data_IF_772616703345
#
_entry.id   IF_772616703345
#
_cell.length_a   1.000
_cell.length_b   1.000
_cell.length_c   1.000
_cell.angle_alpha   90.00
_cell.angle_beta   90.00
_cell.angle_gamma   90.00
#
_symmetry.space_group_name_H-M   'P 1'
#
loop_
_entity.id
_entity.type
_entity.pdbx_description
1 polymer ?
#
# COMPACT_ATOMS: atom_id res chain seq x y z
N UNK A 1 16.16 5.21 12.28
CA UNK A 1 17.03 4.05 11.93
C UNK A 1 15.18 3.19 11.19
N UNK A 2 15.87 2.16 10.37
CA UNK A 2 14.37 1.81 9.82
C UNK A 2 14.00 0.41 10.32
N UNK A 3 12.64 0.11 10.54
CA UNK A 3 12.41 -1.23 11.20
C UNK A 3 12.95 -2.53 9.93
N UNK A 4 13.15 -3.48 10.23
CA UNK A 4 13.59 -5.15 9.64
C UNK A 4 12.66 -6.09 10.20
N UNK A 5 12.28 -6.83 9.80
CA UNK A 5 12.05 -8.22 10.58
C UNK A 5 12.36 -8.84 9.84
N UNK A 6 12.54 -10.30 10.28
CA UNK A 6 12.59 -11.70 9.56
C UNK A 6 11.73 -12.09 8.69
N UNK A 7 10.70 -12.09 9.64
CA UNK A 7 9.30 -13.14 9.04
C UNK A 7 8.30 -11.78 8.80
N UNK A 8 7.15 -12.49 7.69
CA UNK A 8 5.81 -11.54 8.23
C UNK A 8 5.33 -11.92 9.72
N UNK A 9 4.16 -10.73 9.55
CA UNK A 9 3.80 -10.66 11.18
C UNK A 9 2.52 -11.95 10.70
N UNK A 10 2.51 -12.23 12.23
CA UNK A 10 1.59 -13.04 12.48
C UNK A 10 -0.46 -12.58 11.87
N UNK A 11 -1.05 -13.51 11.33
CA UNK A 11 -2.68 -12.45 11.16
C UNK A 11 -3.14 -12.42 11.88
N UNK A 12 -3.50 -11.28 12.39
CA UNK A 12 -3.74 -10.98 13.92
C UNK A 12 -5.25 -10.10 13.42
N UNK A 13 -5.64 -9.43 12.40
CA UNK A 13 -6.97 -8.74 12.06
C UNK A 13 -8.08 -9.65 11.99
N UNK A 14 -9.29 -8.94 11.82
CA UNK A 14 -10.75 -9.75 11.47
C UNK A 14 -10.56 -9.53 10.24
N UNK A 15 -10.86 -11.00 9.32
CA UNK A 15 -10.73 -10.68 7.77
C UNK A 15 -12.64 -10.53 7.60
N UNK A 16 -13.16 -10.66 8.89
CA UNK A 16 -14.57 -9.93 8.35
C UNK A 16 -15.18 -8.42 8.73
N UNK A 17 -13.94 -7.64 9.05
CA UNK A 17 -14.29 -6.17 9.43
C UNK A 17 -13.61 -5.19 7.94
N UNK A 18 -13.66 -4.06 8.40
CA UNK A 18 -13.69 -2.74 7.26
C UNK A 18 -12.24 -2.44 7.96
N UNK A 19 -11.06 -1.72 7.41
CA UNK A 19 -10.36 -1.57 8.18
C UNK A 19 -9.85 -0.14 7.33
N UNK A 20 -9.58 0.77 8.14
CA UNK A 20 -9.30 2.44 7.48
C UNK A 20 -8.23 2.82 7.59
N UNK A 21 -7.41 3.71 6.94
CA UNK A 21 -6.18 3.74 7.10
C UNK A 21 -6.55 5.11 6.65
N UNK A 22 -5.34 6.15 7.43
CA UNK A 22 -5.19 7.66 7.17
C UNK A 22 -3.67 7.59 6.71
N UNK A 23 -3.05 8.31 5.69
CA UNK A 23 -2.06 8.90 4.85
C UNK A 23 -2.22 10.45 5.71
N UNK A 24 -1.00 11.13 6.46
CA UNK A 24 -1.09 12.42 5.92
C UNK A 24 -0.27 12.92 5.61
N UNK A 25 0.04 13.26 4.26
CA UNK A 25 0.76 13.91 3.19
C UNK A 25 1.23 15.09 3.22
N UNK A 26 2.20 15.62 3.01
CA UNK A 26 2.08 17.10 2.65
C UNK A 26 2.33 17.70 1.51
N UNK A 27 0.53 16.89 1.16
CA UNK A 27 -0.06 17.31 -0.18
C UNK A 27 -1.64 17.58 0.66
N UNK A 28 -2.18 16.89 1.90
CA UNK A 28 -2.95 16.31 2.39
C UNK A 28 -3.57 15.35 2.69
N UNK A 29 -4.63 15.06 3.27
CA UNK A 29 -5.21 13.75 4.07
C UNK A 29 -5.48 12.84 3.01
N UNK A 30 -5.28 11.37 2.50
CA UNK A 30 -5.86 10.50 2.17
C UNK A 30 -5.90 9.29 2.78
N UNK A 31 -7.51 8.98 2.79
CA UNK A 31 -8.09 7.93 3.65
C UNK A 31 -8.40 6.82 2.50
N UNK A 32 -7.73 5.48 2.87
CA UNK A 32 -7.70 4.05 2.56
C UNK A 32 -9.17 3.19 3.50
N UNK A 33 -9.80 2.55 2.24
CA UNK A 33 -10.38 1.73 3.08
C UNK A 33 -9.83 0.10 2.85
N UNK A 34 -9.44 -0.68 3.21
CA UNK A 34 -8.93 -1.92 3.17
C UNK A 34 -9.84 -3.09 3.06
N UNK A 35 -9.79 -4.38 2.54
CA UNK A 35 -10.75 -5.36 2.54
C UNK A 35 -10.08 -7.00 2.81
N UNK A 36 -9.96 -6.85 3.65
CA UNK A 36 -8.85 -7.70 4.43
C UNK A 36 -9.95 -9.39 4.22
N UNK A 37 -11.12 -9.41 3.79
CA UNK A 37 -11.90 -10.44 3.25
C UNK A 37 -11.39 -11.05 2.06
N UNK A 38 -10.75 -9.91 1.35
CA UNK A 38 -10.23 -10.45 0.10
C UNK A 38 -8.78 -10.36 -0.19
N UNK A 39 -7.85 -10.28 0.61
CA UNK A 39 -6.47 -10.10 0.94
C UNK A 39 -6.12 -9.78 2.38
N UNK A 40 -6.31 -11.01 3.72
CA UNK A 40 -6.31 -11.03 5.03
C UNK A 40 -4.56 -10.61 5.18
N UNK A 41 -3.93 -11.31 4.30
CA UNK A 41 -2.59 -11.34 4.68
C UNK A 41 -1.99 -9.81 4.43
N UNK A 42 -2.01 -8.78 3.06
CA UNK A 42 -2.30 -8.19 2.83
C UNK A 42 -2.12 -7.20 3.41
N UNK A 43 -3.80 -7.28 4.07
CA UNK A 43 -4.36 -5.66 4.61
C UNK A 43 -3.42 -5.67 6.14
N UNK A 44 -3.37 -7.13 6.83
CA UNK A 44 -2.52 -7.71 7.93
C UNK A 44 -0.87 -6.95 7.95
N UNK A 45 -0.33 -7.32 6.91
CA UNK A 45 0.82 -6.70 6.73
C UNK A 45 1.14 -5.32 6.75
N UNK A 46 0.11 -4.62 5.69
CA UNK A 46 -0.48 -2.98 5.80
C UNK A 46 -0.78 -2.52 7.25
N UNK A 47 -1.37 -3.06 8.05
CA UNK A 47 -1.44 -2.59 9.26
C UNK A 47 -0.76 -2.70 10.40
N UNK A 48 -0.09 -3.45 10.31
CA UNK A 48 1.26 -3.67 11.12
C UNK A 48 2.16 -2.92 10.79
N UNK A 49 2.11 -2.21 9.44
CA UNK A 49 3.37 -1.96 9.26
C UNK A 49 3.31 -0.34 9.37
N UNK A 50 1.62 -0.04 9.50
CA UNK A 50 1.00 1.12 10.20
C UNK A 50 1.17 1.46 11.28
N UNK A 51 0.98 0.52 12.16
CA UNK A 51 1.51 0.60 14.00
C UNK A 51 2.55 0.55 14.11
N UNK A 52 3.71 -0.16 13.30
CA UNK A 52 4.81 0.01 13.91
C UNK A 52 5.49 1.37 12.91
N UNK A 53 5.24 2.21 13.07
CA UNK A 53 5.44 3.84 12.22
C UNK A 53 6.35 3.03 11.29
N UNK A 54 6.22 2.57 10.56
CA UNK A 54 7.40 2.43 8.99
C UNK A 54 7.39 3.20 8.36
N UNK A 55 5.66 3.50 8.09
CA UNK A 55 5.73 4.09 6.67
C UNK A 55 5.65 6.10 7.09
N UNK A 56 6.35 6.21 8.47
CA UNK A 56 6.33 7.74 8.93
C UNK A 56 7.51 8.09 8.09
N UNK A 57 7.43 8.97 7.39
CA UNK A 57 8.16 10.27 6.98
C UNK A 57 9.27 9.64 5.86
N UNK A 58 8.48 8.41 5.08
CA UNK A 58 8.87 7.49 3.72
C UNK A 58 7.86 8.06 2.23
N UNK A 59 8.66 8.61 1.54
CA UNK A 59 8.49 9.54 0.09
C UNK A 59 7.70 8.19 -0.48
N UNK A 60 6.87 8.79 -1.77
CA UNK A 60 6.86 8.11 -3.07
C UNK A 60 7.93 8.57 -3.62
N UNK A 61 8.64 7.21 -3.66
CA UNK A 61 9.73 7.38 -4.91
C UNK A 61 9.03 7.27 -6.24
N UNK A 62 8.39 6.93 -6.76
CA UNK A 62 7.96 6.99 -8.22
C UNK A 62 6.57 7.11 -8.52
N UNK A 63 6.36 8.21 -9.21
CA UNK A 63 5.26 8.68 -9.31
C UNK A 63 5.16 9.15 -10.99
N UNK A 64 4.17 8.70 -11.38
CA UNK A 64 4.19 8.54 -13.22
C UNK A 64 2.59 8.90 -13.35
N UNK A 65 2.22 10.04 -13.71
CA UNK A 65 1.13 10.60 -14.16
C UNK A 65 0.26 9.86 -14.61
N UNK A 66 -1.05 9.87 -14.51
CA UNK A 66 -2.23 9.25 -15.58
C UNK A 66 -2.06 7.14 -14.88
N UNK A 67 -1.54 6.66 -14.52
CA UNK A 67 -0.85 5.61 -14.03
C UNK A 67 -1.31 5.60 -12.21
N UNK A 68 0.18 5.97 -11.42
CA UNK A 68 0.24 5.63 -9.96
C UNK A 68 0.95 6.55 -9.25
N UNK A 69 0.72 6.60 -8.03
CA UNK A 69 1.83 6.71 -7.29
C UNK A 69 2.70 5.61 -6.35
N UNK A 70 3.56 5.33 -6.08
CA UNK A 70 4.38 4.74 -5.41
C UNK A 70 5.21 5.03 -4.25
N UNK A 71 4.83 4.17 -3.29
CA UNK A 71 5.88 4.36 -1.94
C UNK A 71 5.78 3.55 -1.36
N UNK A 72 6.31 3.38 0.20
CA UNK A 72 6.43 2.10 1.24
C UNK A 72 8.21 1.24 1.29
N UNK A 73 8.69 2.03 0.31
CA UNK A 73 10.32 2.38 0.28
C UNK A 73 10.93 2.74 1.32
N UNK A 74 10.89 2.54 2.82
CA UNK A 74 12.05 3.06 3.75
C UNK A 74 13.00 3.94 3.08
N UNK A 75 13.94 3.71 2.04
CA UNK A 75 15.44 3.80 1.85
C UNK A 75 15.13 4.65 0.68
N UNK A 76 13.85 4.73 0.00
CA UNK A 76 13.37 5.34 -1.19
C UNK A 76 14.08 5.35 -2.70
N UNK A 77 14.36 3.96 -2.45
CA UNK A 77 15.24 3.71 -3.66
C UNK A 77 14.32 2.84 -4.89
N UNK A 78 13.51 2.29 -4.18
CA UNK A 78 12.46 1.17 -4.65
C UNK A 78 12.75 -0.37 -4.48
N UNK A 79 14.38 -0.60 -3.71
CA UNK A 79 14.29 -1.59 -3.55
C UNK A 79 14.40 -2.10 -1.99
N UNK A 80 14.32 -1.26 -1.44
CA UNK A 80 14.29 -1.35 0.35
C UNK A 80 12.67 -1.78 0.88
N UNK A 81 12.66 -2.61 2.01
CA UNK A 81 11.81 -3.21 2.27
C UNK A 81 11.58 -3.61 3.53
N UNK A 82 10.90 -4.36 4.53
CA UNK A 82 10.63 -4.26 5.36
C UNK A 82 11.18 -5.94 5.86
N UNK A 83 12.49 -6.21 5.02
CA UNK A 83 13.01 -7.11 5.56
C UNK A 83 12.75 -8.84 4.88
N UNK A 84 11.70 -8.48 4.58
CA UNK A 84 10.63 -10.51 4.61
C UNK A 84 9.79 -10.35 3.13
N UNK A 85 9.65 -11.11 2.77
CA UNK A 85 8.90 -11.14 1.25
C UNK A 85 7.41 -11.98 1.45
N UNK A 86 6.38 -11.93 1.37
CA UNK A 86 5.41 -12.88 1.35
C UNK A 86 4.11 -13.06 0.03
N UNK A 87 3.28 -14.13 -0.22
CA UNK A 87 2.92 -14.21 -1.58
C UNK A 87 2.19 -13.06 -1.73
N UNK A 88 1.25 -13.15 -3.27
CA UNK A 88 0.84 -12.73 -3.73
C UNK A 88 -0.92 -13.19 -2.80
N UNK A 89 -2.16 -12.17 -3.23
CA UNK A 89 -3.40 -13.18 -2.66
C UNK A 89 -3.87 -13.17 -3.92
N UNK A 90 -3.85 -13.79 -5.00
CA UNK A 90 -4.82 -13.38 -6.55
C UNK A 90 -5.64 -14.41 -6.75
N UNK A 91 -5.53 -15.09 -5.76
CA UNK A 91 -6.74 -16.23 -6.21
C UNK A 91 -7.38 -16.22 -5.24
N UNK A 92 -8.94 -16.11 -5.55
CA UNK A 92 -10.35 -15.55 -5.11
C UNK A 92 -10.43 -14.20 -4.69
N UNK A 93 -9.76 -13.58 -5.42
CA UNK A 93 -9.88 -12.06 -4.91
C UNK A 93 -10.08 -11.32 -6.58
N UNK A 94 -11.36 -11.10 -5.72
CA UNK A 94 -12.26 -10.83 -7.65
C UNK A 94 -11.89 -8.94 -7.37
N UNK A 95 -11.15 -8.57 -6.59
CA UNK A 95 -11.10 -6.61 -6.75
C UNK A 95 -9.69 -6.39 -7.92
N UNK A 96 -10.08 -5.50 -8.43
CA UNK A 96 -9.52 -4.92 -10.14
C UNK A 96 -8.78 -3.69 -9.38
N UNK A 97 -7.75 -3.80 -10.77
CA UNK A 97 -6.96 -2.22 -10.60
C UNK A 97 -7.49 -0.98 -10.97
N UNK A 98 -9.00 -0.90 -10.58
CA UNK A 98 -9.86 0.59 -10.66
C UNK A 98 -9.05 1.87 -10.79
N UNK A 99 -9.39 3.16 -10.59
CA UNK A 99 -9.31 4.54 -10.28
C UNK A 99 -9.03 4.18 -9.17
N UNK A 100 -7.62 5.24 -7.82
CA UNK A 100 -8.06 5.17 -6.94
C UNK A 100 -7.76 3.88 -6.25
N UNK A 101 -7.88 2.77 -6.20
CA UNK A 101 -6.76 1.57 -5.51
C UNK A 101 -5.56 1.36 -5.05
N UNK A 102 -5.14 0.93 -4.34
CA UNK A 102 -3.70 0.72 -3.54
C UNK A 102 -3.78 -0.89 -3.78
N UNK A 103 -2.97 -1.27 -4.01
CA UNK A 103 -2.11 -2.36 -4.55
C UNK A 103 -1.00 -2.47 -4.10
N UNK A 104 -0.35 -3.66 -3.86
CA UNK A 104 1.12 -3.89 -3.65
C UNK A 104 1.87 -4.04 -4.48
N UNK A 105 3.26 -3.82 -4.52
CA UNK A 105 4.37 -3.26 -5.61
C UNK A 105 4.98 -4.83 -5.52
N UNK A 106 5.67 -5.52 -6.45
CA UNK A 106 6.81 -6.54 -6.05
C UNK A 106 7.55 -6.56 -7.28
N UNK A 107 8.50 -7.28 -7.24
CA UNK A 107 9.29 -7.78 -8.06
C UNK A 107 9.70 -8.88 -8.75
N UNK A 108 8.07 -9.31 -9.03
CA UNK A 108 7.53 -10.90 -9.75
C UNK A 108 6.60 -11.15 -8.48
N UNK A 109 6.65 -12.35 -9.06
CA UNK A 109 5.44 -13.11 -7.85
C UNK A 109 5.86 -13.55 -6.84
N UNK A 110 5.04 -13.26 -5.81
CA UNK A 110 5.20 -13.76 -4.34
C UNK A 110 6.38 -12.84 -3.30
N UNK A 111 6.60 -11.63 -3.91
CA UNK A 111 7.72 -11.03 -3.43
C UNK A 111 7.45 -9.46 -2.76
N UNK A 112 6.38 -9.51 -2.31
CA UNK A 112 5.21 -8.49 -1.48
C UNK A 112 6.36 -8.09 -0.46
N UNK A 113 6.26 -6.65 0.39
CA UNK A 113 7.07 -6.41 1.02
C UNK A 113 6.12 -5.26 2.00
N UNK A 114 7.12 -4.25 1.84
CA UNK A 114 6.35 -2.89 2.19
C UNK A 114 5.84 -1.84 1.09
N UNK A 115 6.11 -2.31 -0.28
CA UNK A 115 6.01 -1.39 -1.20
C UNK A 115 4.47 -1.30 -1.52
N UNK A 116 4.24 0.22 -2.16
CA UNK A 116 2.46 -0.17 -1.99
C UNK A 116 2.36 1.02 -3.28
N UNK A 117 1.54 0.97 -4.72
CA UNK A 117 0.83 2.02 -5.14
C UNK A 117 -0.69 2.15 -5.08
N UNK A 118 -0.66 3.65 -5.38
CA UNK A 118 -1.97 3.95 -5.41
C UNK A 118 -2.68 4.39 -6.52
N UNK A 119 -3.62 3.79 -8.11
CA UNK A 119 -3.75 4.31 -8.88
C UNK A 119 -4.36 5.64 -9.04
N UNK A 120 -4.11 6.26 -10.10
CA UNK A 120 -4.54 7.08 -10.93
C UNK A 120 -6.17 7.06 -11.48
N UNK A 121 -5.40 5.95 -12.87
CA UNK A 121 -6.66 5.53 -13.24
C UNK A 121 -6.85 3.84 -13.42
N UNK A 122 -7.69 3.63 -14.04
CA UNK A 122 -7.61 2.20 -14.21
C UNK A 122 -6.73 1.66 -14.87
N UNK A 123 -5.63 0.28 -14.44
CA UNK A 123 -4.80 -0.10 -15.19
C UNK A 123 -4.82 -1.26 -15.17
N UNK A 124 -5.94 -2.06 -16.03
CA UNK A 124 -6.05 -3.66 -15.94
C UNK A 124 -5.01 -4.89 -16.15
N UNK A 125 -3.93 -4.17 -16.90
CA UNK A 125 -2.56 -4.63 -16.98
C UNK A 125 -2.17 -5.30 -15.92
N UNK A 126 -2.49 -4.52 -14.72
CA UNK A 126 -1.75 -5.44 -13.45
C UNK A 126 -2.69 -6.39 -12.82
N UNK A 127 -4.23 -6.55 -13.61
CA UNK A 127 -4.80 -7.71 -12.26
C UNK A 127 -3.98 -8.81 -12.89
N UNK A 128 -4.18 -9.57 -11.85
CA UNK A 128 -3.65 -11.35 -11.83
C UNK A 128 -2.16 -10.97 -11.14
N UNK A 129 -1.55 -9.91 -11.36
CA UNK A 129 0.03 -9.55 -11.38
C UNK A 129 0.38 -8.81 -9.63
N UNK A 130 -0.70 -8.11 -9.79
CA UNK A 130 -0.41 -6.70 -7.68
C UNK A 130 -1.48 -7.57 -7.27
N UNK A 131 -1.31 -7.80 -5.99
CA UNK A 131 -2.50 -7.86 -4.83
C UNK A 131 -3.41 -6.85 -4.65
N UNK A 132 -4.76 -6.31 -5.29
CA UNK A 132 -5.27 -5.40 -4.56
C UNK A 132 -6.24 -5.58 -3.68
N UNK A 133 -6.11 -4.42 -2.47
CA UNK A 133 -6.28 -4.82 -1.33
C UNK A 133 -7.46 -3.93 -1.19
N UNK A 134 -7.29 -2.24 -1.57
CA UNK A 134 -8.43 -1.43 -0.86
C UNK A 134 -8.40 -0.65 -1.91
N UNK A 135 -8.93 0.95 -1.04
CA UNK A 135 -9.39 1.72 -2.22
C UNK A 135 -9.25 3.40 -1.40
N UNK A 136 -9.32 4.17 -2.24
CA UNK A 136 -9.24 5.74 -1.81
C UNK A 136 -10.61 6.01 -1.57
N UNK A 137 -11.01 6.50 -0.14
CA UNK A 137 -12.60 6.62 0.11
C UNK A 137 -12.41 8.31 0.30
N UNK A 138 -11.52 8.97 0.62
CA UNK A 138 -11.16 10.47 0.68
C UNK A 138 -9.91 10.61 0.54
N UNK A 139 -9.84 11.80 0.00
CA UNK A 139 -8.42 12.67 -0.97
C UNK A 139 -8.11 12.46 -2.31
N UNK A 140 -9.23 11.72 -2.77
CA UNK A 140 -8.73 11.25 -4.17
C UNK A 140 -8.00 12.74 -5.21
N UNK A 141 -8.32 13.80 -4.90
CA UNK A 141 -7.21 14.88 -5.70
C UNK A 141 -5.96 14.99 -4.81
N UNK A 142 -5.91 14.92 -3.54
CA UNK A 142 -4.48 15.01 -3.11
C UNK A 142 -4.01 13.72 -3.77
N UNK A 143 -4.19 12.38 -4.41
CA UNK A 143 -3.62 11.40 -4.97
C UNK A 143 -3.35 12.00 -6.38
N UNK A 144 -4.39 12.88 -6.75
CA UNK A 144 -3.60 13.61 -8.13
C UNK A 144 -2.40 14.59 -7.98
N UNK A 145 -1.97 15.27 -6.51
CA UNK A 145 -1.45 16.20 -6.39
C UNK A 145 -0.29 15.80 -6.31
N UNK A 146 0.43 14.12 -5.70
CA UNK A 146 1.30 14.01 -4.89
C UNK A 146 2.18 14.15 -6.29
N UNK A 147 3.41 14.18 -6.00
CA UNK A 147 4.72 14.53 -7.12
C UNK A 147 5.77 13.39 -6.66
N UNK A 148 6.94 13.11 -7.00
CA UNK A 148 7.84 12.32 -6.32
C UNK A 148 8.49 12.76 -5.58
N UNK A 149 9.28 12.66 -4.76
CA UNK A 149 9.39 13.04 -3.50
C UNK A 149 8.79 13.40 -2.48
N UNK A 150 7.40 13.67 -2.53
CA UNK A 150 6.55 13.38 -1.38
C UNK A 150 6.33 12.66 -0.37
N UNK A 151 5.81 13.29 0.93
CA UNK A 151 6.59 12.10 2.37
C UNK A 151 4.92 12.17 2.69
N UNK A 152 5.14 10.97 2.95
CA UNK A 152 3.90 10.37 4.41
C UNK A 152 4.37 11.02 5.70
N UNK A 153 3.89 12.13 6.15
CA UNK A 153 4.17 12.61 7.42
C UNK A 153 3.89 11.59 8.42
N UNK A 154 2.63 10.98 8.53
CA UNK A 154 2.19 9.94 9.39
C UNK A 154 1.23 8.99 8.97
N UNK A 155 1.50 7.77 9.11
CA UNK A 155 0.16 6.84 8.69
C UNK A 155 -0.66 6.30 9.89
N UNK A 156 -2.17 6.25 10.13
CA UNK A 156 -2.58 6.00 11.50
C UNK A 156 -3.57 5.15 11.40
N UNK A 157 -4.00 4.36 11.96
CA UNK A 157 -5.55 3.58 11.51
C UNK A 157 -6.44 4.34 12.37
N UNK A 158 -7.56 4.57 11.78
CA UNK A 158 -8.66 5.39 12.21
C UNK A 158 -9.89 4.64 12.58
#
# INVERSE_FOLDING_TARGET
MTKQWQNPPEVTIDPSQAYHVKLETNKGEIQLELYPEHAPKTVNNFIFLVNEAFYDGVTFHRVIDNFMIQGGDPTGSGSGGPGYRFEDELVGNPLKHGSKVISMANAGPNTNGSQFFITHLPQPHLDSKHTVFGKVIQGEDVVDSIRQGDVIQKASIV
#
